data_IF_476388887243
#
_entry.id   IF_476388887243
#
_cell.length_a   1.000
_cell.length_b   1.000
_cell.length_c   1.000
_cell.angle_alpha   90.00
_cell.angle_beta   90.00
_cell.angle_gamma   90.00
#
_symmetry.space_group_name_H-M   'P 1'
#
loop_
_entity.id
_entity.type
_entity.pdbx_description
1 polymer ?
#
# COMPACT_ATOMS: atom_id res chain seq x y z
N UNK A 1 21.82 4.31 -45.19
CA UNK A 1 20.76 4.76 -45.42
C UNK A 1 20.00 5.47 -44.07
N UNK A 2 20.38 6.49 -43.45
CA UNK A 2 20.26 6.95 -41.98
C UNK A 2 18.38 7.44 -42.12
N UNK A 3 18.30 6.82 -41.23
CA UNK A 3 16.35 7.47 -40.53
C UNK A 3 16.28 8.61 -40.63
N UNK A 4 15.00 9.20 -41.23
CA UNK A 4 14.77 10.53 -41.30
C UNK A 4 14.14 10.93 -39.95
N UNK A 5 14.88 11.06 -38.73
CA UNK A 5 14.31 11.29 -37.58
C UNK A 5 15.71 11.60 -36.67
N UNK A 6 16.04 13.07 -36.57
CA UNK A 6 17.04 13.78 -36.23
C UNK A 6 15.91 13.47 -34.71
N UNK A 7 16.70 12.42 -33.63
CA UNK A 7 16.35 12.48 -32.18
C UNK A 7 17.55 13.64 -31.68
N UNK A 8 16.93 14.82 -31.60
CA UNK A 8 18.05 15.93 -30.89
C UNK A 8 17.69 15.34 -29.12
N UNK A 9 18.42 16.06 -28.03
CA UNK A 9 18.40 15.82 -26.59
C UNK A 9 16.90 16.29 -26.13
N UNK A 10 16.47 15.38 -24.96
CA UNK A 10 15.40 15.91 -25.01
C UNK A 10 15.49 17.29 -23.60
N UNK A 11 14.79 17.84 -24.14
CA UNK A 11 14.49 18.95 -23.26
C UNK A 11 14.10 18.73 -22.22
N UNK A 12 13.22 17.55 -21.52
CA UNK A 12 12.99 16.97 -20.46
C UNK A 12 13.11 15.53 -20.36
N UNK A 13 14.26 15.01 -19.76
CA UNK A 13 14.45 13.54 -19.48
C UNK A 13 15.78 13.15 -19.80
N UNK A 14 15.99 11.73 -19.99
CA UNK A 14 17.51 10.89 -20.81
C UNK A 14 16.33 10.19 -21.72
N UNK A 15 17.75 9.85 -22.75
CA UNK A 15 17.25 9.16 -23.58
C UNK A 15 16.86 7.73 -23.64
N UNK A 16 17.01 7.46 -22.65
CA UNK A 16 16.65 5.90 -22.10
C UNK A 16 15.75 6.34 -21.19
N UNK A 17 14.72 6.40 -21.30
CA UNK A 17 13.89 6.45 -19.83
C UNK A 17 13.65 5.27 -19.52
N UNK A 18 14.19 4.79 -18.29
CA UNK A 18 14.20 3.70 -17.53
C UNK A 18 12.69 3.73 -16.88
N UNK A 19 11.44 2.98 -17.65
CA UNK A 19 10.24 3.02 -17.28
C UNK A 19 10.33 2.47 -15.44
N UNK A 20 11.22 1.40 -14.85
CA UNK A 20 11.36 1.54 -13.96
C UNK A 20 11.09 2.74 -12.97
N UNK A 21 11.43 3.74 -13.54
CA UNK A 21 11.05 4.80 -12.46
C UNK A 21 10.06 5.68 -11.98
N UNK A 22 9.10 5.03 -13.13
CA UNK A 22 7.46 5.68 -13.37
C UNK A 22 6.55 4.51 -12.68
N UNK A 23 7.36 3.15 -12.35
CA UNK A 23 6.24 1.91 -12.28
C UNK A 23 6.56 1.66 -10.69
N UNK A 24 7.97 1.84 -10.02
CA UNK A 24 8.64 1.57 -8.81
C UNK A 24 7.53 2.13 -7.49
N UNK A 25 6.74 3.44 -8.34
CA UNK A 25 5.91 3.79 -6.55
C UNK A 25 4.96 3.07 -6.55
N UNK A 26 4.16 2.54 -8.06
CA UNK A 26 2.94 1.89 -7.73
C UNK A 26 3.38 0.19 -7.45
N UNK A 27 4.71 -0.21 -7.38
CA UNK A 27 4.72 -1.46 -7.24
C UNK A 27 4.97 -1.24 -5.70
N UNK A 28 5.85 -0.12 -5.00
CA UNK A 28 6.22 -0.22 -3.40
C UNK A 28 4.83 -0.21 -3.09
N UNK A 29 3.82 0.75 -3.47
CA UNK A 29 2.30 0.60 -2.97
C UNK A 29 1.78 -0.54 -2.68
N UNK A 30 2.01 -1.55 -3.42
CA UNK A 30 1.31 -2.65 -3.60
C UNK A 30 1.85 -3.53 -2.83
N UNK A 31 3.13 -3.83 -2.98
CA UNK A 31 3.92 -4.54 -1.78
C UNK A 31 3.69 -4.26 -0.30
N UNK A 32 4.00 -2.99 0.06
CA UNK A 32 3.48 -2.42 1.22
C UNK A 32 2.39 -3.17 1.88
N UNK A 33 0.75 -2.55 0.81
CA UNK A 33 -0.39 -3.04 1.06
C UNK A 33 -0.53 -4.98 1.28
N UNK A 34 0.15 -5.28 0.41
CA UNK A 34 -0.26 -6.62 0.90
C UNK A 34 0.54 -7.39 1.71
N UNK A 35 2.14 -6.82 2.17
CA UNK A 35 2.49 -6.87 3.66
C UNK A 35 1.93 -6.62 5.09
N UNK A 36 0.83 -5.73 4.82
CA UNK A 36 0.52 -4.90 5.76
C UNK A 36 -1.15 -5.76 5.86
N UNK A 37 -1.82 -6.32 5.15
CA UNK A 37 -2.67 -6.94 4.60
C UNK A 37 -2.48 -8.35 5.47
N UNK A 38 -1.25 -8.61 4.95
CA UNK A 38 -0.99 -10.49 5.52
C UNK A 38 -0.42 -10.11 6.70
N UNK A 39 0.55 -9.37 7.39
CA UNK A 39 0.83 -8.72 8.72
C UNK A 39 -0.74 -9.17 9.43
N UNK A 40 -1.70 -8.10 9.43
CA UNK A 40 -2.96 -7.68 9.84
C UNK A 40 -3.92 -9.64 9.71
N UNK A 41 -3.55 -10.42 8.70
CA UNK A 41 -4.27 -11.58 9.09
C UNK A 41 -3.39 -12.37 9.67
N UNK A 42 -2.31 -12.85 9.42
CA UNK A 42 -1.62 -12.74 10.65
C UNK A 42 -1.38 -12.78 12.10
N UNK A 43 -1.75 -12.02 12.47
CA UNK A 43 -2.28 -11.65 13.82
C UNK A 43 -3.26 -12.09 14.20
N UNK A 44 -4.31 -11.81 13.44
CA UNK A 44 -6.00 -12.51 13.68
C UNK A 44 -5.67 -14.45 13.44
N UNK A 45 -4.70 -14.74 13.15
CA UNK A 45 -4.33 -16.19 13.15
C UNK A 45 -3.89 -16.71 14.21
N UNK A 46 -2.85 -15.39 15.02
CA UNK A 46 -2.35 -16.16 16.21
C UNK A 46 -3.42 -15.26 17.47
N UNK A 47 -4.14 -14.82 17.40
CA UNK A 47 -5.47 -14.40 17.99
C UNK A 47 -6.38 -15.52 18.12
N UNK A 48 -6.70 -16.17 17.52
CA UNK A 48 -7.34 -17.58 17.08
C UNK A 48 -6.66 -18.42 17.57
N UNK A 49 -5.55 -18.73 17.66
CA UNK A 49 -4.30 -19.70 18.46
C UNK A 49 -4.27 -19.62 20.05
N UNK A 50 -3.93 -18.44 19.84
CA UNK A 50 -3.77 -17.97 21.47
C UNK A 50 -5.12 -18.57 22.20
N UNK A 51 -6.15 -18.68 21.76
CA UNK A 51 -7.43 -19.03 22.15
C UNK A 51 -8.47 -17.45 23.33
N UNK A 52 -7.85 -16.57 22.61
CA UNK A 52 -8.03 -15.26 23.19
C UNK A 52 -9.64 -14.94 23.10
N UNK A 53 -9.79 -16.03 21.81
CA UNK A 53 -11.67 -15.79 21.51
C UNK A 53 -12.44 -17.20 22.26
N UNK A 54 -11.72 -17.63 22.41
CA UNK A 54 -12.63 -18.81 23.36
C UNK A 54 -12.88 -18.57 25.04
N UNK A 55 -11.55 -17.43 25.59
CA UNK A 55 -11.88 -16.98 26.40
C UNK A 55 -12.67 -15.78 26.57
N UNK A 56 -13.10 -14.90 25.87
CA UNK A 56 -13.66 -14.43 25.09
C UNK A 56 -15.14 -14.74 25.33
N UNK A 57 -15.61 -16.02 24.81
CA UNK A 57 -16.42 -16.91 24.51
C UNK A 57 -16.99 -17.35 25.96
N UNK A 58 -15.97 -17.58 26.72
CA UNK A 58 -16.79 -17.97 27.96
C UNK A 58 -17.27 -16.95 28.61
N UNK A 59 -17.01 -15.87 28.36
CA UNK A 59 -17.33 -14.40 29.15
C UNK A 59 -18.24 -13.50 28.29
N UNK A 60 -19.09 -14.73 27.32
CA UNK A 60 -20.42 -14.22 26.92
C UNK A 60 -20.30 -13.41 25.65
N UNK A 61 -19.04 -12.61 25.05
CA UNK A 61 -18.96 -12.02 24.01
C UNK A 61 -19.30 -12.91 22.47
N UNK A 62 -20.35 -11.90 22.26
CA UNK A 62 -20.52 -12.12 20.62
C UNK A 62 -19.11 -12.46 19.54
N UNK A 63 -18.74 -13.65 18.78
CA UNK A 63 -17.55 -13.69 18.13
C UNK A 63 -18.34 -12.22 16.79
N UNK A 64 -19.20 -11.86 16.60
CA UNK A 64 -19.64 -10.81 15.75
C UNK A 64 -19.30 -9.68 16.21
N UNK A 65 -19.41 -9.71 17.58
CA UNK A 65 -19.07 -7.86 17.67
C UNK A 65 -17.61 -7.59 17.64
N UNK A 66 -16.98 -9.09 18.15
CA UNK A 66 -14.74 -9.06 18.01
C UNK A 66 -14.88 -8.52 16.27
N UNK A 67 -15.42 -9.50 15.42
CA UNK A 67 -15.36 -9.19 13.97
C UNK A 67 -15.54 -7.80 13.60
N UNK A 68 -16.68 -7.33 13.86
CA UNK A 68 -16.80 -5.78 14.01
C UNK A 68 -16.20 -4.66 14.32
N UNK A 69 -15.32 -4.72 15.62
CA UNK A 69 -14.58 -4.34 15.68
C UNK A 69 -13.32 -4.32 15.03
N UNK A 70 -13.12 -5.76 14.31
CA UNK A 70 -11.61 -5.61 13.66
C UNK A 70 -11.96 -4.76 12.58
N UNK A 71 -13.02 -4.82 11.78
CA UNK A 71 -13.39 -4.53 10.89
C UNK A 71 -12.96 -2.54 10.67
N UNK A 72 -13.65 -2.41 11.66
CA UNK A 72 -14.10 -0.97 11.76
C UNK A 72 -12.28 -0.16 12.14
N UNK A 73 -11.73 -1.21 13.03
CA UNK A 73 -9.81 -0.87 12.78
C UNK A 73 -9.27 -1.26 11.57
N UNK A 74 -9.17 -1.98 10.65
CA UNK A 74 -8.55 -2.18 9.62
C UNK A 74 -8.84 -1.41 8.43
N UNK A 75 -10.13 -0.65 8.57
CA UNK A 75 -10.63 0.46 7.35
C UNK A 75 -9.73 1.33 7.83
N UNK A 76 -10.02 2.36 9.20
CA UNK A 76 -9.21 2.96 9.86
C UNK A 76 -7.48 2.89 9.06
N UNK A 77 -7.12 1.81 9.56
CA UNK A 77 -5.61 1.55 9.53
C UNK A 77 -5.48 1.70 7.85
N UNK A 78 -6.30 1.17 6.95
CA UNK A 78 -6.59 1.05 5.65
C UNK A 78 -6.07 2.81 5.18
N UNK A 79 -7.04 3.36 5.69
CA UNK A 79 -6.89 4.81 4.66
C UNK A 79 -5.87 5.59 5.25
N UNK A 80 -4.69 5.56 6.53
CA UNK A 80 -3.66 5.84 7.17
C UNK A 80 -2.49 5.46 6.39
N UNK A 81 -2.89 4.21 6.43
CA UNK A 81 -1.58 3.48 5.29
C UNK A 81 -1.69 4.04 3.73
N UNK A 82 -3.04 4.46 2.73
CA UNK A 82 -2.82 4.76 1.29
C UNK A 82 -2.47 6.43 1.41
N UNK A 83 -2.71 7.35 2.64
CA UNK A 83 -2.21 8.41 2.73
C UNK A 83 -1.07 8.61 2.95
N UNK A 84 -0.46 7.45 3.50
CA UNK A 84 1.17 8.05 4.18
C UNK A 84 1.90 7.12 2.85
N UNK A 85 1.46 6.31 1.77
CA UNK A 85 2.17 5.94 0.59
C UNK A 85 2.08 6.99 -0.16
N UNK A 86 0.41 7.52 -0.90
CA UNK A 86 0.45 8.56 -1.54
C UNK A 86 1.49 9.49 -0.88
N UNK A 87 1.92 10.03 0.09
CA UNK A 87 3.17 11.18 0.78
C UNK A 87 4.12 10.88 0.54
N UNK A 88 4.37 9.34 0.73
CA UNK A 88 5.78 9.15 0.84
C UNK A 88 6.47 9.20 -1.35
N UNK A 89 5.41 8.51 -2.02
CA UNK A 89 5.21 8.83 -3.18
C UNK A 89 5.71 10.14 -3.87
N UNK A 90 4.88 11.13 -3.39
CA UNK A 90 5.44 12.18 -3.64
C UNK A 90 6.06 13.18 -3.43
N UNK A 91 7.12 12.69 -2.21
CA UNK A 91 8.42 12.93 -1.68
C UNK A 91 9.09 12.45 -2.27
N UNK A 92 9.24 11.02 -2.45
CA UNK A 92 10.39 10.56 -2.93
C UNK A 92 11.03 10.29 -4.75
N UNK A 93 9.70 10.69 -5.29
CA UNK A 93 9.86 10.47 -6.63
C UNK A 93 9.71 12.38 -7.45
N UNK A 94 9.57 13.12 -6.24
CA UNK A 94 9.54 14.39 -6.70
C UNK A 94 8.52 14.41 -8.10
N UNK A 95 7.65 13.79 -8.55
CA UNK A 95 6.33 14.09 -9.36
C UNK A 95 5.86 15.23 -8.33
N UNK A 96 6.14 16.01 -9.86
CA UNK A 96 5.02 17.09 -9.26
C UNK A 96 4.26 16.92 -9.65
N UNK A 97 3.21 16.81 -8.77
CA UNK A 97 1.62 16.42 -8.40
C UNK A 97 1.25 18.28 -8.97
N UNK A 98 1.21 18.58 -10.00
CA UNK A 98 0.19 19.11 -10.73
C UNK A 98 -1.29 18.51 -11.24
N UNK A 99 -1.87 18.79 -9.83
CA UNK A 99 -3.37 19.40 -9.94
C UNK A 99 -3.55 20.17 -9.21
N UNK A 100 -3.16 21.22 -9.83
CA UNK A 100 -3.70 22.40 -9.59
C UNK A 100 -2.73 23.71 -10.97
#
# INVERSE_FOLDING_TARGET
>A
ADPPVIIENPVYGSLTPKFINFAAPGMMVSIIFFLATGLTGLIFVVEKKEGVLERSWIAGVTTIEVMFAHIIVKFFIQIIQIILLLTFTDYVFKVRCRFL
#
